data_IF_279374428731
#
_entry.id   IF_279374428731
#
_cell.length_a   1.000
_cell.length_b   1.000
_cell.length_c   1.000
_cell.angle_alpha   90.00
_cell.angle_beta   90.00
_cell.angle_gamma   90.00
#
_symmetry.space_group_name_H-M   'P 1'
#
loop_
_entity.id
_entity.type
_entity.pdbx_description
1 polymer ?
#
# COMPACT_ATOMS: atom_id res chain seq x y z
N UNK A 1 8.89 -1.51 -11.81
CA UNK A 1 9.85 -0.89 -11.40
C UNK A 1 9.03 0.38 -11.29
N UNK A 2 8.91 1.37 -9.68
CA UNK A 2 8.84 2.59 -9.34
C UNK A 2 9.79 3.48 -9.37
N UNK A 3 10.39 4.94 -10.34
CA UNK A 3 11.65 5.09 -10.13
C UNK A 3 11.13 7.07 -9.54
N UNK A 4 12.27 6.94 -9.38
CA UNK A 4 12.74 8.56 -8.81
C UNK A 4 11.99 9.54 -9.41
N UNK A 5 10.97 9.43 -9.50
CA UNK A 5 10.20 10.56 -10.88
C UNK A 5 9.86 11.83 -9.92
N UNK A 6 10.14 12.87 -9.78
CA UNK A 6 9.31 14.07 -9.41
C UNK A 6 8.05 13.91 -9.03
N UNK A 7 7.69 14.41 -7.69
CA UNK A 7 6.26 14.35 -6.90
C UNK A 7 5.28 15.50 -7.54
N UNK A 8 4.66 14.90 -9.08
CA UNK A 8 3.03 15.65 -9.38
C UNK A 8 2.12 14.93 -9.74
N UNK A 9 0.94 15.65 -9.99
CA UNK A 9 -0.16 15.05 -10.12
C UNK A 9 -0.36 13.61 -10.78
N UNK A 10 0.55 14.30 -11.78
CA UNK A 10 0.46 13.03 -13.10
C UNK A 10 0.88 11.94 -12.90
N UNK A 11 2.05 11.84 -11.83
CA UNK A 11 2.77 10.91 -11.98
C UNK A 11 2.30 10.19 -10.89
N UNK A 12 1.28 10.73 -9.72
CA UNK A 12 0.97 10.39 -8.61
C UNK A 12 -0.79 9.34 -9.27
N UNK A 13 -1.50 9.94 -10.13
CA UNK A 13 -2.19 9.47 -10.88
C UNK A 13 -1.63 8.04 -11.82
N UNK A 14 -0.52 8.11 -12.00
CA UNK A 14 0.04 6.95 -13.54
C UNK A 14 0.43 5.91 -12.03
N UNK A 15 1.27 6.07 -11.61
CA UNK A 15 2.17 5.54 -10.39
C UNK A 15 0.97 4.47 -9.55
N UNK A 16 0.14 5.61 -8.77
CA UNK A 16 -1.29 4.46 -8.22
C UNK A 16 -1.87 3.95 -8.93
N UNK A 17 -2.56 3.96 -10.13
CA UNK A 17 -3.02 2.99 -11.20
C UNK A 17 -2.28 1.89 -11.34
N UNK A 18 -0.80 1.85 -11.42
CA UNK A 18 0.29 1.10 -11.50
C UNK A 18 0.21 0.15 -10.20
N UNK A 19 -0.05 0.46 -9.27
CA UNK A 19 -0.07 0.06 -8.22
C UNK A 19 -1.20 -0.90 -7.76
N UNK A 20 -2.33 -0.46 -8.21
CA UNK A 20 -3.53 -1.06 -8.33
C UNK A 20 -3.72 -2.48 -9.57
N UNK A 21 -3.00 -2.07 -10.30
CA UNK A 21 -3.42 -2.66 -11.83
C UNK A 21 -2.47 -4.27 -10.99
N UNK A 22 -1.63 -3.94 -10.18
CA UNK A 22 -0.70 -5.54 -9.67
C UNK A 22 -1.48 -6.24 -8.89
N UNK A 23 -2.55 -5.63 -7.56
CA UNK A 23 -3.61 -6.04 -7.29
C UNK A 23 -3.07 -7.53 -6.00
N UNK A 24 -1.66 -7.58 -6.12
CA UNK A 24 -1.38 -8.93 -5.26
C UNK A 24 -0.22 -7.95 -4.00
N UNK A 25 0.12 -6.93 -4.27
CA UNK A 25 0.88 -5.68 -3.25
C UNK A 25 0.02 -4.93 -2.17
N UNK A 26 0.36 -4.42 -1.17
CA UNK A 26 -0.09 -4.32 -0.05
C UNK A 26 0.85 -2.71 0.27
N UNK A 27 0.96 -1.56 0.59
CA UNK A 27 1.36 -0.60 1.20
C UNK A 27 1.45 -0.68 2.62
N UNK A 28 2.56 -0.58 3.56
CA UNK A 28 3.09 -0.91 5.01
C UNK A 28 4.35 -0.26 5.66
N UNK A 29 4.50 -0.86 6.46
CA UNK A 29 5.90 -0.48 7.35
C UNK A 29 6.07 -1.25 8.20
N UNK A 30 7.40 -1.75 8.74
CA UNK A 30 7.99 -1.99 9.30
C UNK A 30 7.86 -0.99 11.32
N UNK A 31 8.57 -0.20 11.50
CA UNK A 31 9.03 0.59 12.51
C UNK A 31 8.51 1.86 12.48
N UNK A 32 9.13 2.46 11.59
CA UNK A 32 8.75 3.79 11.15
C UNK A 32 7.36 3.97 10.20
N UNK A 33 6.27 4.86 10.41
CA UNK A 33 5.53 5.20 9.41
C UNK A 33 5.52 6.30 8.18
N UNK A 34 7.02 6.31 8.86
CA UNK A 34 7.26 7.43 7.22
C UNK A 34 8.57 7.35 6.72
N UNK A 35 8.78 5.50 6.24
CA UNK A 35 9.82 5.08 5.52
C UNK A 35 8.44 3.58 5.15
N UNK A 36 7.78 4.21 4.36
CA UNK A 36 6.72 3.05 3.49
C UNK A 36 7.40 1.85 2.79
N UNK A 37 6.88 0.88 2.46
CA UNK A 37 7.47 -0.17 1.83
C UNK A 37 5.92 -0.81 1.42
N UNK A 38 6.37 -1.19 0.03
CA UNK A 38 5.47 -2.19 -0.93
C UNK A 38 5.73 -3.46 -1.07
N UNK A 39 5.17 -4.52 0.01
CA UNK A 39 5.30 -5.80 0.21
C UNK A 39 4.05 -6.65 -0.61
N UNK A 40 4.36 -7.78 -0.81
CA UNK A 40 3.41 -8.76 -1.77
C UNK A 40 2.34 -8.89 -0.14
N UNK A 41 1.10 -9.32 -0.18
CA UNK A 41 -0.06 -9.31 0.52
C UNK A 41 0.47 -11.00 0.76
N UNK A 42 1.03 -11.95 0.10
CA UNK A 42 1.33 -13.40 0.74
C UNK A 42 2.86 -12.82 1.63
N UNK A 43 3.69 -12.25 1.66
CA UNK A 43 4.46 -11.51 2.70
C UNK A 43 3.57 -11.07 4.05
N UNK A 44 3.02 -9.96 3.53
CA UNK A 44 2.20 -9.59 5.04
C UNK A 44 1.26 -10.56 5.57
N UNK A 45 0.79 -11.37 4.48
CA UNK A 45 -0.04 -12.32 5.24
C UNK A 45 0.90 -13.28 6.71
N UNK A 46 1.70 -13.81 5.62
CA UNK A 46 2.91 -15.07 6.47
C UNK A 46 3.96 -14.07 7.79
N UNK A 47 3.80 -12.73 7.69
CA UNK A 47 4.21 -12.13 9.03
C UNK A 47 3.81 -10.97 9.53
N UNK A 48 2.75 -11.32 9.91
CA UNK A 48 1.93 -10.07 10.40
C UNK A 48 2.24 -9.37 11.59
N UNK A 49 3.38 -9.95 12.44
CA UNK A 49 3.70 -9.41 13.21
C UNK A 49 5.24 -8.45 13.03
N UNK A 50 5.60 -8.70 12.07
CA UNK A 50 6.67 -7.74 10.97
C UNK A 50 6.12 -6.30 10.43
N UNK A 51 4.96 -6.80 9.33
CA UNK A 51 4.80 -5.19 9.07
C UNK A 51 3.35 -5.16 9.08
N UNK A 52 3.11 -3.77 9.68
CA UNK A 52 1.89 -2.80 10.21
C UNK A 52 1.31 -2.19 9.08
N UNK A 53 0.26 -2.06 8.91
CA UNK A 53 -0.44 -1.48 8.09
C UNK A 53 -0.90 -0.32 8.48
N UNK A 54 -0.93 1.01 7.30
CA UNK A 54 -1.03 2.80 7.57
C UNK A 54 -3.15 2.19 8.13
N UNK A 55 -3.38 2.80 8.62
CA UNK A 55 -5.14 2.71 9.20
C UNK A 55 -5.37 3.79 7.89
N UNK A 56 -6.82 3.22 7.70
CA UNK A 56 -7.82 4.59 6.43
C UNK A 56 -7.50 5.43 6.95
N UNK A 57 -7.54 6.37 6.82
CA UNK A 57 -7.47 8.07 7.36
C UNK A 57 -9.01 8.16 6.96
N UNK A 58 -9.97 7.70 6.12
CA UNK A 58 -11.01 8.29 5.34
C UNK A 58 -12.01 6.81 5.18
N UNK A 59 -13.20 6.98 4.89
CA UNK A 59 -14.43 6.24 5.27
C UNK A 59 -14.44 5.45 3.80
N UNK A 60 -13.86 5.48 2.48
CA UNK A 60 -13.39 5.47 1.50
C UNK A 60 -12.67 4.21 1.08
N UNK A 61 -11.30 4.46 2.23
CA UNK A 61 -10.34 3.15 1.96
C UNK A 61 -10.82 2.54 3.09
N UNK A 62 -11.64 2.66 4.03
CA UNK A 62 -11.69 1.62 5.05
C UNK A 62 -12.95 0.51 4.56
N UNK A 63 -13.43 1.02 3.35
CA UNK A 63 -14.28 0.11 2.23
C UNK A 63 -13.31 -0.66 1.38
N UNK A 64 -12.50 -0.19 1.76
CA UNK A 64 -11.32 -1.09 0.62
C UNK A 64 -10.56 -1.90 1.17
N UNK A 65 -10.40 -1.52 2.93
CA UNK A 65 -9.77 -2.74 3.56
C UNK A 65 -10.53 -3.86 4.25
N UNK A 66 -11.70 -3.44 4.28
CA UNK A 66 -12.84 -4.31 4.66
C UNK A 66 -13.16 -5.19 3.63
N UNK A 67 -13.24 -5.05 2.29
CA UNK A 67 -13.79 -6.09 1.65
C UNK A 67 -12.31 -6.86 1.59
N UNK A 68 -10.82 -6.86 1.62
CA UNK A 68 -10.23 -7.77 1.83
C UNK A 68 -10.15 -8.45 2.68
N UNK A 69 -10.80 -8.49 4.00
CA UNK A 69 -10.85 -9.04 5.39
C UNK A 69 -12.11 -10.44 5.36
N UNK A 70 -12.60 -10.06 4.20
CA UNK A 70 -13.87 -11.01 4.06
C UNK A 70 -13.49 -12.20 3.23
#
# INVERSE_FOLDING_TARGET
>A
MFFYEEFNDENIARLSKKIDDMGNVELCYLEDPTEPLLVSKLSLNGAPHKYKLYLPSTVEDLSRYNVKRA
#
